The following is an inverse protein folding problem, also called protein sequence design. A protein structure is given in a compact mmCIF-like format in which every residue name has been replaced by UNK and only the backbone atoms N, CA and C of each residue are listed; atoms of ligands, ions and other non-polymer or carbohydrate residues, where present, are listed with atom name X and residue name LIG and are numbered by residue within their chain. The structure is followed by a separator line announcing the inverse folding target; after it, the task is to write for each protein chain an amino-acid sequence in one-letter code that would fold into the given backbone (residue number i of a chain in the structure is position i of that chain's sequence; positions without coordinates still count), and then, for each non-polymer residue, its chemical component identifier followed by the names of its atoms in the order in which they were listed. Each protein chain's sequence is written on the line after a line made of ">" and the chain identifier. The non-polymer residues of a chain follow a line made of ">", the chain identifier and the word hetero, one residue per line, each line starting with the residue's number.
data_IF_607671256047
#
_entry.id   IF_607671256047
#
_cell.length_a   1.000
_cell.length_b   1.000
_cell.length_c   1.000
_cell.angle_alpha   90.00
_cell.angle_beta   90.00
_cell.angle_gamma   90.00
#
_symmetry.space_group_name_H-M   'P 1'
#
loop_
_entity.id
_entity.type
_entity.pdbx_description
1 polymer ?
#
# COMPACT_ATOMS: atom_id res chain seq x y z
N UNK A 1 27.99 -10.06 -38.42
CA UNK A 1 27.81 -9.47 -36.62
C UNK A 1 26.89 -8.58 -37.22
N UNK A 2 25.77 -8.27 -37.07
CA UNK A 2 24.74 -7.67 -37.17
C UNK A 2 24.55 -6.89 -35.36
N UNK A 3 24.54 -5.79 -35.27
CA UNK A 3 24.11 -5.11 -34.36
C UNK A 3 22.50 -5.09 -33.79
N UNK A 4 22.32 -5.60 -33.48
CA UNK A 4 20.19 -5.82 -32.71
C UNK A 4 20.17 -4.21 -32.07
N UNK A 5 19.57 -3.61 -32.92
CA UNK A 5 18.95 -2.21 -32.26
C UNK A 5 18.44 -2.78 -30.87
N UNK A 6 18.37 -2.43 -30.05
CA UNK A 6 17.20 -2.06 -28.75
C UNK A 6 16.03 -1.92 -29.33
N UNK A 7 14.99 -2.23 -28.14
CA UNK A 7 13.64 -2.08 -29.00
C UNK A 7 13.69 -0.20 -28.41
N UNK A 8 13.02 0.50 -29.46
CA UNK A 8 12.23 1.79 -28.81
C UNK A 8 11.23 1.75 -28.09
N UNK A 9 11.26 2.07 -27.00
CA UNK A 9 10.59 2.42 -25.95
C UNK A 9 9.34 3.64 -26.32
N UNK A 10 8.25 3.27 -26.67
CA UNK A 10 7.17 3.91 -27.02
C UNK A 10 7.55 5.04 -26.30
N UNK A 11 7.00 6.49 -26.21
CA UNK A 11 7.33 7.92 -25.23
C UNK A 11 6.11 7.16 -24.23
N UNK A 12 5.94 7.46 -22.80
CA UNK A 12 4.49 7.29 -22.07
C UNK A 12 3.81 8.54 -22.49
N UNK A 13 2.28 7.92 -22.45
CA UNK A 13 0.95 8.97 -22.95
C UNK A 13 1.60 10.29 -22.21
N UNK A 14 1.28 11.89 -22.09
CA UNK A 14 1.46 13.15 -21.45
C UNK A 14 0.83 12.70 -20.37
N UNK A 15 -0.42 11.95 -19.77
CA UNK A 15 -1.16 11.84 -18.70
C UNK A 15 -0.34 11.10 -17.54
N UNK A 16 0.51 9.69 -18.28
CA UNK A 16 1.62 9.01 -17.43
C UNK A 16 2.59 9.58 -17.11
N UNK A 17 3.38 10.64 -17.89
CA UNK A 17 4.50 11.18 -17.78
C UNK A 17 3.95 12.21 -16.80
N UNK A 18 2.98 12.75 -16.75
CA UNK A 18 2.70 13.87 -15.36
C UNK A 18 2.65 13.26 -13.96
N UNK A 19 1.30 12.35 -14.35
CA UNK A 19 1.96 11.21 -12.96
C UNK A 19 2.96 10.58 -12.08
N UNK A 20 4.00 10.57 -13.26
CA UNK A 20 5.50 9.85 -12.55
C UNK A 20 6.37 11.03 -12.03
N UNK A 21 6.28 11.79 -13.00
CA UNK A 21 7.04 13.52 -12.46
C UNK A 21 6.17 14.04 -11.21
N UNK A 22 5.10 14.01 -10.96
CA UNK A 22 4.05 14.80 -10.19
C UNK A 22 4.83 13.47 -8.73
N UNK A 23 4.60 12.36 -8.48
CA UNK A 23 4.97 11.27 -7.98
C UNK A 23 6.38 11.70 -7.41
N UNK A 24 7.41 11.66 -7.99
CA UNK A 24 9.08 12.36 -7.93
C UNK A 24 9.08 13.61 -7.17
N UNK A 25 8.55 14.69 -7.68
CA UNK A 25 8.34 15.50 -6.97
C UNK A 25 7.73 16.13 -5.95
N UNK A 26 6.62 15.34 -5.94
CA UNK A 26 5.72 15.20 -4.07
C UNK A 26 6.66 14.57 -3.31
N UNK A 27 6.93 13.18 -3.49
CA UNK A 27 7.70 12.59 -2.51
C UNK A 27 8.98 13.47 -2.22
N UNK A 28 9.69 13.92 -2.84
CA UNK A 28 10.80 14.92 -2.75
C UNK A 28 10.68 15.91 -1.83
N UNK A 29 9.91 16.87 -2.15
CA UNK A 29 9.70 18.20 -1.68
C UNK A 29 8.31 18.86 -0.82
N UNK A 30 7.19 18.15 -0.98
CA UNK A 30 5.98 17.76 -0.38
C UNK A 30 4.69 18.39 -1.60
N UNK A 31 3.84 18.21 -1.65
CA UNK A 31 2.31 18.40 -2.39
C UNK A 31 2.75 20.50 -2.78
N UNK A 32 2.46 20.87 -1.39
CA UNK A 32 2.27 22.29 -1.22
C UNK A 32 4.24 23.32 -2.05
N UNK A 33 4.80 22.47 -1.79
CA UNK A 33 6.04 23.13 -2.21
C UNK A 33 6.19 22.88 -4.05
N UNK A 34 5.77 22.12 -4.36
CA UNK A 34 5.70 21.90 -5.89
C UNK A 34 5.06 22.57 -6.99
N UNK A 35 5.58 23.73 -7.20
CA UNK A 35 4.23 24.51 -8.78
C UNK A 35 4.28 23.24 -9.76
N UNK A 36 2.80 23.37 -10.40
CA UNK A 36 2.43 22.94 -11.30
C UNK A 36 3.05 23.05 -12.83
N UNK A 37 3.44 24.26 -13.19
CA UNK A 37 4.35 24.52 -14.14
C UNK A 37 5.66 23.61 -13.86
N UNK A 38 6.21 23.50 -12.89
CA UNK A 38 7.60 22.74 -12.94
C UNK A 38 7.08 21.22 -13.27
N UNK A 39 5.98 20.64 -12.73
CA UNK A 39 5.51 19.33 -13.10
C UNK A 39 5.47 19.02 -14.32
N UNK A 40 4.99 20.06 -15.18
CA UNK A 40 4.39 20.43 -16.61
C UNK A 40 5.88 20.24 -17.44
N UNK A 41 6.84 21.38 -17.07
CA UNK A 41 8.12 20.96 -17.72
C UNK A 41 9.24 20.07 -17.10
N UNK A 42 8.95 19.37 -16.05
CA UNK A 42 9.92 18.14 -16.04
C UNK A 42 9.09 16.76 -16.81
N UNK A 43 8.08 16.61 -16.83
CA UNK A 43 7.14 15.86 -17.58
C UNK A 43 7.03 16.45 -19.17
N UNK A 44 7.91 17.53 -19.77
CA UNK A 44 7.86 17.75 -21.51
C UNK A 44 6.11 17.66 -22.27
N UNK A 45 5.13 18.65 -21.19
CA UNK A 45 4.02 19.13 -21.88
C UNK A 45 3.69 20.13 -21.61
N UNK A 46 2.78 20.86 -22.41
CA UNK A 46 2.08 21.83 -22.10
C UNK A 46 1.47 22.45 -20.78
N UNK A 47 1.83 23.80 -19.99
CA UNK A 47 1.61 23.97 -18.43
C UNK A 47 -0.23 23.79 -18.38
N UNK A 48 -1.21 23.74 -19.36
CA UNK A 48 -2.46 23.76 -19.45
C UNK A 48 -2.90 21.94 -19.13
N UNK A 49 -2.01 21.26 -19.31
CA UNK A 49 -2.01 19.73 -19.53
C UNK A 49 -2.70 19.46 -18.24
N UNK A 50 -2.00 19.75 -16.80
CA UNK A 50 -2.79 19.06 -15.22
C UNK A 50 -3.94 19.67 -15.27
N UNK A 51 -4.53 20.69 -15.82
CA UNK A 51 -5.86 21.38 -16.12
C UNK A 51 -7.16 20.92 -16.75
N UNK A 52 -6.70 20.10 -17.83
CA UNK A 52 -7.04 19.09 -18.90
C UNK A 52 -7.31 17.83 -18.31
N UNK A 53 -6.15 17.28 -17.81
CA UNK A 53 -5.64 15.77 -17.33
C UNK A 53 -7.31 15.11 -15.64
N UNK A 54 -6.32 16.57 -14.96
CA UNK A 54 -6.26 16.27 -13.90
C UNK A 54 -7.49 17.09 -13.07
N UNK A 55 -7.39 18.54 -13.43
CA UNK A 55 -8.69 19.44 -13.45
C UNK A 55 -7.94 20.59 -12.41
N UNK A 56 -6.95 20.05 -11.52
CA UNK A 56 -6.13 21.13 -10.71
C UNK A 56 -5.35 20.00 -10.14
N UNK A 57 -4.21 20.85 -9.36
CA UNK A 57 -2.68 20.21 -8.83
C UNK A 57 -3.53 19.04 -7.49
N UNK A 58 -4.45 19.51 -7.07
CA UNK A 58 -5.85 18.31 -5.83
C UNK A 58 -6.08 17.29 -6.85
N UNK A 59 -6.09 17.64 -7.68
CA UNK A 59 -6.60 16.24 -8.39
C UNK A 59 -5.56 15.40 -9.21
N UNK A 60 -4.61 16.34 -9.75
CA UNK A 60 -3.11 15.49 -9.61
C UNK A 60 -2.66 14.98 -8.53
N UNK A 61 -3.20 15.57 -7.57
CA UNK A 61 -2.49 14.46 -6.18
C UNK A 61 -3.12 13.63 -6.09
N UNK A 62 -4.64 13.87 -5.78
CA UNK A 62 -5.61 12.21 -5.28
C UNK A 62 -5.17 11.38 -6.07
N UNK A 63 -4.75 11.61 -7.38
CA UNK A 63 -4.42 10.52 -9.11
C UNK A 63 -3.14 9.83 -8.58
N UNK A 64 -1.66 10.51 -8.21
CA UNK A 64 -0.93 10.44 -7.20
C UNK A 64 -1.06 9.20 -6.19
N UNK A 65 -1.49 9.66 -4.99
CA UNK A 65 -2.40 9.10 -4.04
C UNK A 65 -2.85 7.60 -4.19
N UNK A 66 -3.51 7.60 -5.37
CA UNK A 66 -4.30 6.39 -5.85
C UNK A 66 -3.42 5.42 -6.64
N UNK A 67 -2.38 5.48 -7.07
CA UNK A 67 -1.21 4.96 -7.88
C UNK A 67 -1.67 3.68 -7.25
N UNK A 68 -0.31 4.02 -5.75
CA UNK A 68 -0.30 2.89 -4.98
C UNK A 68 -1.34 1.99 -4.58
N UNK A 69 -2.67 2.82 -4.08
CA UNK A 69 -3.71 1.94 -3.82
C UNK A 69 -4.16 1.13 -5.21
N UNK A 70 -3.88 1.26 -5.82
CA UNK A 70 -4.54 0.43 -7.30
C UNK A 70 -4.04 -0.77 -7.19
N UNK A 71 -2.43 -0.50 -6.92
CA UNK A 71 -1.59 -2.05 -7.01
C UNK A 71 -1.86 -2.72 -6.16
N UNK A 72 -2.26 -2.23 -4.72
CA UNK A 72 -2.45 -3.08 -3.48
C UNK A 72 -3.88 -3.93 -3.86
N UNK A 73 -4.68 -2.98 -4.36
CA UNK A 73 -5.64 -3.88 -4.58
C UNK A 73 -5.77 -4.95 -5.69
N UNK A 74 -4.64 -4.84 -6.79
CA UNK A 74 -4.54 -5.78 -7.56
C UNK A 74 -3.87 -7.06 -6.77
N UNK A 75 -2.98 -6.71 -6.08
CA UNK A 75 -1.99 -7.09 -5.36
C UNK A 75 -3.14 -8.40 -4.04
N UNK A 76 -3.76 -7.60 -3.56
CA UNK A 76 -4.87 -8.23 -2.59
C UNK A 76 -6.33 -9.06 -3.19
N UNK A 77 -6.24 -9.21 -4.66
CA UNK A 77 -7.26 -9.63 -5.43
C UNK A 77 -7.38 -10.89 -4.76
N UNK A 78 -8.50 -11.52 -4.72
CA UNK A 78 -9.08 -12.79 -3.42
C UNK A 78 -8.48 -12.93 -2.39
N UNK A 79 -8.00 -12.55 -1.52
CA UNK A 79 -7.24 -12.65 -0.31
C UNK A 79 -8.24 -13.25 0.80
N UNK A 80 -9.45 -12.99 -0.14
CA UNK A 80 -11.14 -13.46 1.05
C UNK A 80 -11.47 -13.70 0.11
N UNK A 81 -11.06 -14.86 -0.66
CA UNK A 81 -12.15 -16.41 -1.37
C UNK A 81 -12.23 -17.05 0.16
N UNK A 82 -13.07 -17.93 -0.39
CA UNK A 82 -13.63 -18.65 0.79
C UNK A 82 -13.01 -20.23 0.75
N UNK A 83 -12.34 -20.66 -0.77
CA UNK A 83 -11.85 -21.75 -0.63
C UNK A 83 -10.57 -21.46 0.42
N UNK A 84 -10.55 -20.42 0.79
CA UNK A 84 -8.64 -20.02 1.27
C UNK A 84 -9.12 -20.48 3.15
N UNK A 85 -8.04 -21.19 3.83
CA UNK A 85 -8.09 -21.02 4.94
C UNK A 85 -7.69 -19.64 5.83
N UNK A 86 -7.77 -19.50 6.59
CA UNK A 86 -7.80 -17.95 7.67
C UNK A 86 -6.31 -17.61 7.82
N UNK A 87 -5.35 -18.75 7.82
CA UNK A 87 -3.95 -18.82 7.49
C UNK A 87 -3.46 -18.44 6.15
N UNK A 88 -3.72 -19.06 5.03
CA UNK A 88 -3.62 -18.37 3.67
C UNK A 88 -4.27 -17.02 3.50
N UNK A 89 -5.48 -16.51 3.66
CA UNK A 89 -5.99 -15.53 3.69
C UNK A 89 -5.47 -14.19 4.13
N UNK A 90 -4.67 -14.53 5.68
CA UNK A 90 -4.04 -13.57 5.97
C UNK A 90 -2.40 -13.50 5.48
N UNK A 91 -1.84 -14.31 4.91
CA UNK A 91 -0.81 -14.41 4.19
C UNK A 91 -0.73 -13.28 3.04
N UNK A 92 -1.54 -14.07 2.35
CA UNK A 92 -2.09 -13.09 1.39
C UNK A 92 -2.67 -11.88 1.07
N UNK A 93 -2.91 -11.32 2.63
CA UNK A 93 -3.30 -10.18 2.66
C UNK A 93 -2.31 -9.36 3.33
N UNK A 94 -1.49 -9.61 3.95
CA UNK A 94 -0.04 -9.46 5.06
C UNK A 94 1.00 -9.09 3.47
N UNK A 95 0.71 -9.88 2.35
CA UNK A 95 2.03 -9.85 1.99
C UNK A 95 2.59 -8.82 1.35
N UNK A 96 1.90 -8.10 0.87
CA UNK A 96 2.38 -6.89 0.07
C UNK A 96 3.06 -5.59 0.81
N UNK A 97 2.58 -6.30 2.07
CA UNK A 97 3.06 -5.22 3.24
C UNK A 97 4.45 -5.42 3.69
N UNK A 98 4.95 -6.67 3.72
CA UNK A 98 6.07 -7.26 3.86
C UNK A 98 6.85 -7.60 2.97
N UNK A 99 6.32 -7.46 1.71
CA UNK A 99 7.32 -7.64 0.01
C UNK A 99 7.10 -6.07 -0.47
N UNK A 100 6.90 -4.69 0.25
CA UNK A 100 6.98 -4.06 -0.30
C UNK A 100 8.58 -3.58 -1.26
N UNK A 101 8.55 -3.41 -2.51
CA UNK A 101 9.75 -3.16 -2.91
C UNK A 101 9.78 -2.00 -3.65
N UNK A 102 9.45 -0.40 -2.68
CA UNK A 102 9.60 0.55 -3.10
C UNK A 102 8.68 1.07 -3.93
N UNK A 103 8.27 0.40 -4.67
CA UNK A 103 7.03 0.56 -5.77
C UNK A 103 6.04 1.31 -5.48
N UNK A 104 5.39 1.94 -4.17
CA UNK A 104 4.53 2.89 -3.41
C UNK A 104 5.51 3.92 -3.10
N UNK A 105 5.49 5.13 -2.90
CA UNK A 105 6.33 6.18 -2.67
C UNK A 105 6.20 6.58 -0.99
N UNK A 106 7.14 5.62 -0.59
CA UNK A 106 7.06 5.69 0.75
C UNK A 106 7.21 6.79 1.90
N UNK A 107 7.85 7.86 1.07
CA UNK A 107 8.32 9.26 1.21
C UNK A 107 7.25 9.87 1.29
N UNK A 108 6.22 10.03 0.27
CA UNK A 108 5.11 10.88 0.19
C UNK A 108 4.06 10.20 1.23
N UNK A 109 3.98 8.71 1.73
CA UNK A 109 2.82 8.54 2.52
C UNK A 109 3.31 8.64 3.83
N UNK A 110 4.68 8.64 3.96
CA UNK A 110 5.32 9.08 5.09
C UNK A 110 5.32 10.37 6.10
N UNK A 111 5.71 11.25 4.97
CA UNK A 111 5.02 12.71 5.53
C UNK A 111 3.56 12.75 5.55
N UNK A 112 2.65 12.29 4.57
CA UNK A 112 1.26 12.19 4.94
C UNK A 112 0.57 11.51 6.19
N UNK A 113 1.42 10.81 6.45
CA UNK A 113 0.88 10.41 8.08
C UNK A 113 1.35 11.10 8.94
N UNK A 114 2.32 11.88 9.11
CA UNK A 114 2.56 12.71 10.06
C UNK A 114 2.33 14.09 10.21
N UNK A 115 1.58 14.49 9.03
CA UNK A 115 0.59 15.82 8.79
C UNK A 115 -0.44 14.92 7.91
N UNK A 116 -1.60 14.94 7.47
CA UNK A 116 -2.50 14.57 6.72
C UNK A 116 -2.68 15.47 5.86
N UNK A 117 -3.09 15.98 4.96
CA UNK A 117 -3.82 16.75 4.05
C UNK A 117 -5.14 16.20 3.78
N UNK A 118 -5.67 17.13 3.36
CA UNK A 118 -7.40 16.95 3.42
C UNK A 118 -7.48 15.80 2.08
N UNK A 119 -6.78 16.36 0.76
CA UNK A 119 -6.93 15.16 -0.27
C UNK A 119 -6.43 13.65 0.24
N UNK A 120 -5.26 13.36 1.15
CA UNK A 120 -4.96 12.22 1.76
C UNK A 120 -5.84 11.70 2.13
N UNK A 121 -6.61 12.18 3.46
CA UNK A 121 -7.38 11.86 4.58
C UNK A 121 -8.84 11.56 3.54
N UNK A 122 -9.30 12.51 2.81
CA UNK A 122 -9.91 11.67 1.65
C UNK A 122 -10.53 10.27 0.86
N UNK A 123 -8.93 10.41 0.41
CA UNK A 123 -8.08 9.12 -0.62
C UNK A 123 -8.01 8.37 0.32
N UNK A 124 -7.84 8.18 1.30
CA UNK A 124 -7.52 6.72 2.75
C UNK A 124 -8.51 6.53 2.78
N UNK A 125 -9.61 7.61 3.61
CA UNK A 125 -10.92 7.11 3.89
C UNK A 125 -11.81 6.51 2.57
N UNK A 126 -11.84 6.72 1.51
CA UNK A 126 -12.23 5.89 -0.24
C UNK A 126 -12.00 5.33 -0.32
N UNK A 127 -10.74 4.65 -0.72
CA UNK A 127 -10.41 3.87 -1.33
C UNK A 127 -9.31 2.70 -0.76
N UNK A 128 -8.63 3.36 0.89
CA UNK A 128 -8.06 2.00 1.45
C UNK A 128 -9.03 1.78 2.71
N UNK A 129 -9.94 2.49 3.45
CA UNK A 129 -10.66 2.19 4.25
C UNK A 129 -11.31 0.80 3.88
N UNK A 130 -12.66 0.23 2.54
CA UNK A 130 -12.59 -0.26 1.98
C UNK A 130 -12.09 -1.58 2.16
N UNK A 131 -10.78 -1.77 1.83
CA UNK A 131 -9.64 -3.00 1.85
C UNK A 131 -9.92 -2.92 3.18
N UNK A 132 -9.57 -2.61 4.09
CA UNK A 132 -9.43 -3.14 5.93
C UNK A 132 -10.56 -3.09 6.44
N UNK A 133 -11.75 -3.07 5.95
CA UNK A 133 -12.66 -3.13 6.12
C UNK A 133 -13.50 -4.84 5.74
N UNK A 134 -12.88 -5.03 4.36
CA UNK A 134 -13.00 -6.49 3.86
C UNK A 134 -12.19 -7.23 4.90
N UNK A 135 -11.17 -7.03 5.38
CA UNK A 135 -9.94 -7.98 5.96
C UNK A 135 -10.75 -7.61 7.37
N UNK A 136 -11.21 -7.33 8.35
CA UNK A 136 -11.78 -7.08 9.20
C UNK A 136 -13.27 -7.70 9.26
N UNK A 137 -13.89 -7.98 8.03
CA UNK A 137 -15.20 -9.12 8.12
C UNK A 137 -14.75 -10.00 7.55
N UNK A 138 -13.39 -10.77 7.36
CA UNK A 138 -12.58 -12.00 6.97
C UNK A 138 -12.41 -12.29 8.40
N UNK A 139 -11.85 -11.53 9.36
CA UNK A 139 -11.35 -12.10 10.31
C UNK A 139 -12.37 -12.18 11.36
N UNK A 140 -13.77 -11.76 11.32
CA UNK A 140 -15.00 -11.57 12.17
C UNK A 140 -15.22 -13.39 12.04
N UNK A 141 -15.93 -13.41 11.05
CA UNK A 141 -16.40 -14.86 10.08
C UNK A 141 -16.10 -15.99 10.91
N UNK A 142 -14.26 -15.87 10.82
CA UNK A 142 -13.57 -16.57 11.81
C UNK A 142 -13.41 -16.68 13.14
N UNK A 143 -13.59 -15.13 13.84
CA UNK A 143 -14.03 -15.40 15.16
C UNK A 143 -15.88 -15.30 15.44
N UNK A 144 -16.77 -16.01 14.12
CA UNK A 144 -17.86 -16.50 14.81
C UNK A 144 -18.37 -15.15 15.14
N UNK A 145 -18.16 -14.18 14.34
CA UNK A 145 -19.02 -13.06 14.56
C UNK A 145 -19.70 -12.37 12.78
N UNK A 146 -20.67 -12.05 13.33
CA UNK A 146 -21.70 -11.55 11.99
C UNK A 146 -21.15 -10.85 11.21
N UNK A 147 -20.72 -9.36 12.39
CA UNK A 147 -19.66 -7.80 11.89
C UNK A 147 -18.56 -8.01 12.77
N UNK A 148 -17.78 -7.36 12.04
CA UNK A 148 -16.52 -6.92 13.21
C UNK A 148 -16.64 -6.04 14.82
N UNK A 149 -16.44 -6.37 15.44
CA UNK A 149 -16.18 -5.86 16.71
C UNK A 149 -14.85 -4.85 16.33
N UNK A 150 -15.08 -3.84 17.68
CA UNK A 150 -13.90 -2.53 17.99
C UNK A 150 -12.25 -3.29 17.74
N UNK A 151 -12.54 -5.13 18.67
CA UNK A 151 -11.96 -5.91 19.27
C UNK A 151 -10.69 -6.28 17.50
N UNK A 152 -11.98 -6.72 16.67
CA UNK A 152 -11.13 -7.60 15.29
C UNK A 152 -10.96 -6.50 14.62
N UNK A 153 -11.15 -5.38 14.31
CA UNK A 153 -10.91 -4.08 13.90
C UNK A 153 -9.32 -3.43 14.72
N UNK A 154 -9.37 -3.47 15.38
CA UNK A 154 -7.78 -3.45 16.34
C UNK A 154 -6.76 -4.77 15.83
N UNK A 155 -7.49 -5.52 15.66
CA UNK A 155 -6.28 -6.45 15.20
C UNK A 155 -6.26 -6.67 14.05
N UNK A 156 -7.09 -6.45 13.18
CA UNK A 156 -6.92 -6.16 11.61
C UNK A 156 -5.95 -5.00 11.35
N UNK A 157 -6.13 -3.99 11.83
CA UNK A 157 -4.85 -2.90 12.16
C UNK A 157 -3.44 -3.31 12.78
N UNK A 158 -3.55 -3.73 13.86
CA UNK A 158 -2.32 -4.27 14.05
C UNK A 158 -1.65 -5.50 13.53
N UNK A 159 -2.22 -6.56 12.30
CA UNK A 159 -1.51 -7.42 12.07
C UNK A 159 -1.11 -6.78 10.95
N UNK A 160 -2.07 -5.96 10.50
CA UNK A 160 -1.37 -5.18 8.93
C UNK A 160 0.21 -3.95 9.70
N UNK A 161 -0.30 -3.14 10.53
CA UNK A 161 0.62 -2.93 10.94
C UNK A 161 2.31 -3.38 11.77
N UNK A 162 2.23 -4.20 11.91
CA UNK A 162 3.36 -5.63 12.35
C UNK A 162 4.21 -5.33 10.75
N UNK A 163 3.49 -6.03 9.75
CA UNK A 163 3.81 -6.65 8.74
C UNK A 163 4.75 -5.19 7.86
N UNK A 164 3.46 -4.21 7.75
CA UNK A 164 4.01 -3.08 7.29
C UNK A 164 5.51 -2.28 7.88
N UNK A 165 5.66 -2.82 9.12
CA UNK A 165 6.71 -2.16 10.12
C UNK A 165 7.95 -2.90 9.67
N UNK A 166 8.47 -4.07 9.70
CA UNK A 166 8.86 -4.94 9.26
C UNK A 166 9.99 -4.31 7.78
N UNK A 167 8.90 -4.50 6.65
CA UNK A 167 9.23 -3.28 5.47
C UNK A 167 9.88 -1.99 5.68
N UNK A 168 9.23 -0.78 6.57
CA UNK A 168 9.66 0.80 6.86
C UNK A 168 10.81 0.78 7.50
N UNK A 169 10.71 -0.49 8.76
CA UNK A 169 11.81 -0.27 9.54
C UNK A 169 13.12 -1.63 9.07
N UNK A 170 13.39 -1.94 7.73
CA UNK A 170 14.27 -2.60 7.18
C UNK A 170 15.44 -2.38 7.16
N UNK A 171 15.98 -1.24 7.13
CA UNK A 171 17.59 -0.24 7.47
C UNK A 171 17.99 -0.29 8.62
N UNK A 172 17.03 -0.35 9.96
CA UNK A 172 17.71 -0.17 11.02
C UNK A 172 17.37 -2.27 11.47
N UNK A 173 16.67 -2.78 11.07
CA UNK A 173 16.53 -4.08 11.32
C UNK A 173 18.03 -5.21 10.86
N UNK A 174 18.61 -4.61 9.67
CA UNK A 174 19.64 -4.86 9.00
C UNK A 174 20.90 -4.56 9.81
N UNK A 175 20.67 -3.45 10.57
CA UNK A 175 21.50 -2.83 11.51
C UNK A 175 21.75 -3.75 13.11
N UNK A 176 20.76 -4.47 13.49
CA UNK A 176 20.94 -4.73 14.47
C UNK A 176 20.49 -6.22 14.74
N UNK A 177 19.82 -6.90 13.31
CA UNK A 177 19.09 -8.10 13.48
C UNK A 177 19.49 -8.18 11.95
N UNK A 178 20.56 -8.95 11.15
CA UNK A 178 20.56 -8.83 9.95
C UNK A 178 19.97 -10.17 9.42
N UNK A 179 20.04 -11.07 10.24
CA UNK A 179 19.58 -12.44 10.05
C UNK A 179 17.95 -13.09 10.12
N UNK A 180 17.01 -11.46 10.92
CA UNK A 180 15.55 -11.54 10.46
C UNK A 180 14.99 -11.13 9.36
N UNK A 181 15.43 -10.90 8.01
CA UNK A 181 15.27 -10.75 6.81
C UNK A 181 16.25 -10.21 5.72
N UNK A 182 17.15 -11.23 5.85
CA UNK A 182 17.74 -11.15 5.34
C UNK A 182 17.78 -11.94 3.50
N UNK A 183 16.61 -12.44 3.28
CA UNK A 183 17.00 -13.62 2.58
C UNK A 183 14.88 -13.75 1.94
N UNK A 184 14.52 -13.99 1.16
CA UNK A 184 13.04 -14.46 0.25
C UNK A 184 12.90 -15.63 1.19
N UNK A 185 13.53 -16.66 1.62
CA UNK A 185 12.94 -17.51 2.58
C UNK A 185 12.40 -17.50 3.93
N UNK A 186 13.66 -16.57 4.77
CA UNK A 186 13.27 -15.61 6.13
C UNK A 186 12.10 -15.15 6.02
N UNK A 187 11.85 -13.94 4.94
CA UNK A 187 10.62 -12.86 4.83
C UNK A 187 9.45 -13.60 4.79
N UNK A 188 9.30 -14.82 4.14
CA UNK A 188 8.37 -15.81 3.90
C UNK A 188 8.08 -16.71 4.99
N UNK A 189 8.95 -17.47 5.83
CA UNK A 189 8.57 -17.29 7.02
C UNK A 189 8.01 -16.31 8.49
N UNK A 190 8.48 -15.10 8.62
CA UNK A 190 8.24 -14.08 9.03
C UNK A 190 6.35 -13.63 8.75
N UNK A 191 6.97 -13.76 7.04
CA UNK A 191 4.98 -14.01 6.43
C UNK A 191 4.23 -14.90 7.28
N UNK A 192 4.72 -16.06 7.42
CA UNK A 192 4.04 -17.55 8.34
C UNK A 192 3.45 -17.35 9.35
N UNK A 193 4.86 -16.70 9.90
CA UNK A 193 4.74 -16.41 11.65
C UNK A 193 3.47 -15.37 11.97
N UNK A 194 3.62 -14.18 11.12
CA UNK A 194 2.82 -13.10 11.43
C UNK A 194 0.63 -14.20 11.10
N UNK A 195 1.28 -14.49 10.09
CA UNK A 195 -0.20 -15.21 9.88
C UNK A 195 -0.74 -16.57 10.94
N UNK A 196 0.39 -17.17 11.54
CA UNK A 196 -0.09 -17.94 13.08
C UNK A 196 -0.62 -17.39 14.25
N UNK A 197 0.38 -16.03 14.29
CA UNK A 197 -0.69 -15.14 15.60
C UNK A 197 -1.84 -14.72 15.09
N UNK A 198 -1.83 -13.93 13.92
CA UNK A 198 -3.16 -13.66 13.42
C UNK A 198 -4.08 -14.59 13.43
N UNK A 199 -3.87 -16.23 13.40
CA UNK A 199 -5.13 -16.98 13.88
C UNK A 199 -5.28 -17.14 15.09
N UNK A 200 -4.11 -17.12 16.02
CA UNK A 200 -4.30 -17.67 16.94
C UNK A 200 -4.90 -16.36 18.09
N UNK A 201 -4.84 -14.70 17.73
CA UNK A 201 -5.67 -14.18 17.87
C UNK A 201 -7.51 -14.26 17.40
N UNK A 202 -7.53 -14.55 16.29
CA UNK A 202 -8.54 -14.88 16.10
C UNK A 202 -9.26 -15.56 16.91
N UNK A 203 -8.78 -16.62 17.06
CA UNK A 203 -9.22 -17.66 18.11
C UNK A 203 -9.53 -17.46 19.29
N UNK A 204 -8.84 -16.87 19.61
CA UNK A 204 -8.34 -15.87 21.36
C UNK A 204 -10.31 -15.16 21.12
N UNK A 205 -10.27 -13.92 20.59
CA UNK A 205 -11.32 -13.40 20.23
C UNK A 205 -13.16 -14.60 20.30
N UNK A 206 -12.89 -15.25 19.16
CA UNK A 206 -13.64 -16.18 19.04
C UNK A 206 -14.07 -17.07 20.28
N UNK A 207 -13.20 -17.49 21.45
CA UNK A 207 -13.42 -17.71 22.64
C UNK A 207 -14.12 -16.57 23.55
N UNK A 208 -13.66 -15.56 23.60
CA UNK A 208 -14.21 -14.18 24.04
C UNK A 208 -15.75 -14.08 23.87
N UNK A 209 -16.15 -14.52 22.78
CA UNK A 209 -17.34 -13.81 22.20
C UNK A 209 -18.48 -15.39 22.25
N UNK A 210 -17.55 -16.66 22.59
CA UNK A 210 -18.78 -17.56 22.68
C UNK A 210 -19.53 -17.60 24.11
N UNK A 211 -20.76 -17.76 24.01
CA UNK A 211 -22.00 -17.53 24.41
C UNK A 211 -22.00 -18.39 26.02
#
# INVERSE_FOLDING_TARGET
>A
MSAATPPSSTPLPPRERLLQEAMRLFGERGVDAVPTREICAAAGVNPGAIHYHFGDKDGLYAEVLRQPVRLLEQQLAGFDDAALSLHESICRFLRPFLFDDGSCNAQLFFREMQAPSPVFMQTVAQEVGPLFDRFARLLARHAGMDEPSAAIHQLAMGLQAMAHDYAVTRPMLDAFHPELLADDPLLQQTLHRLADWGCALVEFERRRHAP
#
